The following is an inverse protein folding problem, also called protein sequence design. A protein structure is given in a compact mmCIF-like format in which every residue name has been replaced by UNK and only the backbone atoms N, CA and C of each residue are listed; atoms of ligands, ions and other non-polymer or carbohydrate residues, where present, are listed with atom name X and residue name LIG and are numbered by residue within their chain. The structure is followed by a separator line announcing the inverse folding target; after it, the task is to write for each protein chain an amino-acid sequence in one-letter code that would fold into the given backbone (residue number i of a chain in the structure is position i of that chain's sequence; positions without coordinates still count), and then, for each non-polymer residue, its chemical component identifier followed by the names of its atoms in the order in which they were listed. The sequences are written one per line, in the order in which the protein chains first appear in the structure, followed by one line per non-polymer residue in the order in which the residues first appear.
data_IF_417165325483
#
_entry.id   IF_417165325483
#
_cell.length_a   1.000
_cell.length_b   1.000
_cell.length_c   1.000
_cell.angle_alpha   90.00
_cell.angle_beta   90.00
_cell.angle_gamma   90.00
#
_symmetry.space_group_name_H-M   'P 1'
#
loop_
_entity.id
_entity.type
_entity.pdbx_description
1 polymer ?
#
# COMPACT_ATOMS: atom_id res chain seq x y z
N UNK A 1 23.67 52.61 25.59
CA UNK A 1 22.05 52.88 25.37
C UNK A 1 21.82 52.45 26.40
N UNK A 2 20.87 53.39 27.38
CA UNK A 2 21.16 53.12 28.63
C UNK A 2 19.42 52.38 28.89
N UNK A 3 19.49 52.18 29.75
CA UNK A 3 18.24 51.01 30.26
C UNK A 3 16.76 51.78 30.33
N UNK A 4 16.89 52.55 30.21
CA UNK A 4 15.63 53.66 30.05
C UNK A 4 14.97 53.62 28.65
N UNK A 5 15.85 53.13 27.76
CA UNK A 5 15.46 52.88 26.45
C UNK A 5 14.54 51.88 26.36
N UNK A 6 15.44 50.60 26.78
CA UNK A 6 14.47 49.46 26.85
C UNK A 6 13.23 49.23 27.65
N UNK A 7 13.17 49.76 28.73
CA UNK A 7 11.74 50.30 29.55
C UNK A 7 10.43 51.00 28.54
N UNK A 8 10.80 52.14 28.04
CA UNK A 8 10.06 52.49 27.18
C UNK A 8 9.55 52.08 26.11
N UNK A 9 10.47 50.65 25.47
CA UNK A 9 10.17 49.74 24.42
C UNK A 9 9.15 49.13 24.14
N UNK A 10 8.81 48.55 25.81
CA UNK A 10 7.96 47.48 26.80
C UNK A 10 7.72 48.17 27.29
N UNK A 11 7.01 49.40 26.96
CA UNK A 11 5.94 50.51 27.92
C UNK A 11 4.79 49.61 28.40
N UNK A 12 4.84 49.10 30.00
CA UNK A 12 3.67 48.43 30.67
C UNK A 12 2.51 48.74 30.49
N UNK A 13 1.96 50.38 30.50
CA UNK A 13 0.93 50.66 30.15
C UNK A 13 0.30 50.46 28.93
N UNK A 14 1.10 50.07 28.12
CA UNK A 14 0.25 49.95 26.74
C UNK A 14 -0.45 48.33 26.58
N UNK A 15 0.58 47.56 27.19
CA UNK A 15 0.15 45.95 27.14
C UNK A 15 -1.19 45.99 28.31
N UNK A 16 -1.49 47.00 29.61
CA UNK A 16 -1.87 46.82 30.46
C UNK A 16 -3.07 47.15 29.85
N UNK A 17 -3.49 48.09 28.89
CA UNK A 17 -4.74 48.31 28.15
C UNK A 17 -5.12 47.27 27.29
N UNK A 18 -4.08 46.52 26.40
CA UNK A 18 -4.54 45.67 26.05
C UNK A 18 -4.77 44.53 26.28
N UNK A 19 -4.60 44.19 27.76
CA UNK A 19 -4.41 43.19 28.30
C UNK A 19 -6.13 43.33 28.96
N UNK A 20 -6.13 44.25 29.36
CA UNK A 20 -7.76 45.23 30.00
C UNK A 20 -9.00 45.01 28.69
N UNK A 21 -8.48 45.45 27.79
CA UNK A 21 -10.03 45.42 26.69
C UNK A 21 -10.08 43.84 25.98
N UNK A 22 -8.79 42.90 26.02
CA UNK A 22 -8.52 41.76 25.88
C UNK A 22 -9.50 40.57 27.09
N UNK A 23 -9.64 41.49 28.25
CA UNK A 23 -9.30 40.54 29.55
C UNK A 23 -11.00 39.96 29.61
N UNK A 24 -12.45 40.35 29.07
CA UNK A 24 -13.56 39.97 28.83
C UNK A 24 -13.75 38.85 27.77
N UNK A 25 -12.62 38.72 26.63
CA UNK A 25 -12.39 38.17 25.69
C UNK A 25 -12.24 36.46 25.67
N UNK A 26 -13.61 35.54 25.56
CA UNK A 26 -13.19 34.12 26.24
C UNK A 26 -12.07 33.82 25.03
N UNK A 27 -10.83 33.15 25.19
CA UNK A 27 -10.30 32.64 24.08
C UNK A 27 -10.84 31.26 23.94
N UNK A 28 -12.01 31.14 23.90
CA UNK A 28 -12.70 30.22 22.73
C UNK A 28 -13.95 30.64 22.41
N UNK A 29 -13.61 32.13 22.13
CA UNK A 29 -15.08 32.53 21.10
C UNK A 29 -14.24 33.47 20.10
N UNK A 30 -13.79 32.42 18.86
CA UNK A 30 -13.75 32.64 17.27
C UNK A 30 -14.57 33.27 16.96
N UNK A 31 -15.18 34.15 17.42
CA UNK A 31 -16.41 35.14 16.70
C UNK A 31 -15.81 36.05 16.61
N UNK A 32 -16.25 36.46 15.23
CA UNK A 32 -16.36 37.49 14.41
C UNK A 32 -16.55 38.94 14.74
N UNK A 33 -17.85 38.65 15.78
CA UNK A 33 -18.36 39.93 16.18
C UNK A 33 -18.03 40.21 17.71
N UNK A 34 -17.40 39.23 18.16
CA UNK A 34 -16.39 39.64 19.50
C UNK A 34 -15.69 40.15 19.51
N UNK A 35 -14.88 39.62 18.30
CA UNK A 35 -13.05 40.60 18.03
C UNK A 35 -13.41 41.60 17.68
N UNK A 36 -14.51 41.84 16.54
CA UNK A 36 -14.97 43.40 16.28
C UNK A 36 -15.07 44.37 17.15
N UNK A 37 -16.15 43.65 18.51
CA UNK A 37 -16.32 45.00 19.81
C UNK A 37 -15.15 44.71 20.20
N UNK A 38 -14.45 43.74 20.37
CA UNK A 38 -13.07 44.12 21.53
C UNK A 38 -12.45 45.20 20.33
N UNK A 39 -11.78 45.36 19.43
CA UNK A 39 -11.11 45.83 18.52
C UNK A 39 -11.83 47.61 18.34
N UNK A 40 -12.96 47.55 18.81
CA UNK A 40 -14.20 49.06 18.69
C UNK A 40 -14.16 49.36 20.01
N UNK A 41 -13.82 48.40 21.09
CA UNK A 41 -13.58 49.23 22.82
C UNK A 41 -11.93 49.47 23.11
N UNK A 42 -11.31 48.88 22.27
CA UNK A 42 -9.90 49.20 22.65
C UNK A 42 -9.37 50.60 21.70
N UNK A 43 -10.16 50.78 20.45
CA UNK A 43 -10.02 52.08 19.86
C UNK A 43 -10.60 53.29 20.01
N UNK A 44 -11.75 52.84 21.56
CA UNK A 44 -12.42 54.09 22.32
C UNK A 44 -11.87 54.42 22.98
N UNK A 45 -11.26 53.73 23.96
CA UNK A 45 -10.30 53.85 24.88
C UNK A 45 -8.84 54.70 24.81
N UNK A 46 -8.82 53.95 23.60
CA UNK A 46 -6.89 54.54 23.44
C UNK A 46 -6.66 55.98 22.78
N UNK A 47 -8.06 56.03 21.84
CA UNK A 47 -7.96 56.96 20.99
C UNK A 47 -9.59 57.84 20.85
N UNK A 48 -9.77 58.48 22.30
CA UNK A 48 -10.75 59.04 22.80
C UNK A 48 -11.70 60.02 22.17
N UNK A 49 -10.25 61.22 21.27
CA UNK A 49 -10.65 62.72 20.77
C UNK A 49 -10.57 62.24 19.39
N UNK A 50 -9.86 61.13 18.55
CA UNK A 50 -9.81 61.12 16.96
C UNK A 50 -10.74 60.39 16.33
N UNK A 51 -11.15 58.81 17.30
CA UNK A 51 -12.13 58.23 16.79
C UNK A 51 -13.11 57.61 17.26
N UNK A 52 -14.42 58.54 17.03
CA UNK A 52 -15.66 58.46 17.95
C UNK A 52 -16.67 58.23 16.63
N UNK A 53 -16.45 58.37 15.33
CA UNK A 53 -17.45 57.60 14.59
C UNK A 53 -17.49 56.41 14.16
N UNK A 54 -18.43 55.45 14.77
CA UNK A 54 -18.23 54.26 14.90
C UNK A 54 -19.61 53.74 14.12
N UNK A 55 -19.97 54.34 12.68
CA UNK A 55 -20.84 54.35 11.67
C UNK A 55 -20.72 53.03 11.28
N UNK A 56 -21.89 52.33 11.05
CA UNK A 56 -21.42 50.84 10.34
C UNK A 56 -21.24 51.03 8.94
N UNK A 57 -20.86 52.35 8.20
CA UNK A 57 -21.12 52.50 6.98
C UNK A 57 -19.52 53.85 6.58
N UNK A 58 -18.81 53.37 8.05
CA UNK A 58 -17.20 54.21 7.98
C UNK A 58 -16.67 53.52 6.89
N UNK A 59 -15.84 54.03 6.41
CA UNK A 59 -14.15 53.54 5.95
C UNK A 59 -13.58 52.79 7.18
N UNK A 60 -13.54 53.32 8.03
CA UNK A 60 -12.55 52.92 9.31
C UNK A 60 -13.24 51.97 9.91
N UNK A 61 -14.90 51.74 9.87
CA UNK A 61 -15.20 50.42 10.59
C UNK A 61 -14.79 49.40 9.17
N UNK A 62 -15.22 49.55 7.79
CA UNK A 62 -14.30 48.47 7.07
C UNK A 62 -13.12 47.89 7.58
N UNK A 63 -12.28 48.64 7.55
CA UNK A 63 -10.64 48.29 8.03
C UNK A 63 -10.57 47.54 9.48
N UNK A 64 -11.41 48.00 10.40
CA UNK A 64 -11.66 47.23 12.35
C UNK A 64 -12.55 45.78 11.34
N UNK A 65 -13.26 45.56 10.41
CA UNK A 65 -13.90 44.54 10.16
C UNK A 65 -13.09 43.48 9.10
N UNK A 66 -12.47 43.97 8.27
CA UNK A 66 -11.24 43.16 8.27
C UNK A 66 -10.08 42.50 9.09
N UNK A 67 -9.86 43.72 9.96
CA UNK A 67 -9.02 43.17 11.14
C UNK A 67 -9.36 42.07 11.70
N UNK A 68 -10.70 42.28 12.11
CA UNK A 68 -11.28 41.42 12.94
C UNK A 68 -11.59 39.97 12.12
N UNK A 69 -11.92 39.98 11.11
CA UNK A 69 -11.93 39.10 10.05
C UNK A 69 -10.47 38.14 9.85
N UNK A 70 -9.56 38.43 9.97
CA UNK A 70 -8.00 37.98 10.08
C UNK A 70 -7.83 37.02 11.26
N UNK A 71 -7.85 38.32 12.27
CA UNK A 71 -8.13 37.89 13.54
C UNK A 71 -8.60 36.60 14.02
N UNK A 72 -10.00 36.34 13.45
CA UNK A 72 -11.18 35.09 13.45
C UNK A 72 -10.25 34.09 12.67
N UNK A 73 -9.93 34.56 11.28
CA UNK A 73 -9.24 32.95 10.50
C UNK A 73 -7.91 32.83 11.46
N UNK A 74 -7.20 33.32 11.84
CA UNK A 74 -5.68 32.81 12.77
C UNK A 74 -6.74 32.21 13.75
N UNK A 75 -7.52 32.79 14.59
CA UNK A 75 -7.20 31.80 15.87
C UNK A 75 -8.29 30.65 15.42
N UNK A 76 -8.94 30.46 14.73
CA UNK A 76 -9.90 29.45 13.95
C UNK A 76 -8.39 28.23 13.59
N UNK A 77 -7.59 28.74 12.55
CA UNK A 77 -6.36 27.99 12.07
C UNK A 77 -5.61 27.87 13.17
N UNK A 78 -5.35 28.26 14.37
CA UNK A 78 -4.50 28.46 15.65
C UNK A 78 -5.29 26.97 16.64
N UNK A 79 -6.81 27.03 16.84
CA UNK A 79 -6.91 26.51 17.19
C UNK A 79 -7.45 24.82 16.39
N UNK A 80 -7.61 25.06 15.32
CA UNK A 80 -7.10 23.33 14.63
C UNK A 80 -5.60 23.22 14.43
N UNK A 81 -5.04 23.63 14.75
CA UNK A 81 -3.50 23.32 14.56
C UNK A 81 -3.18 22.77 16.26
N UNK A 82 -3.74 23.27 17.12
CA UNK A 82 -3.76 23.00 18.50
C UNK A 82 -4.40 21.56 18.43
N UNK A 83 -5.70 21.57 18.50
CA UNK A 83 -6.49 20.41 18.55
C UNK A 83 -5.57 19.09 17.62
N UNK A 84 -4.97 19.45 16.18
CA UNK A 84 -4.11 18.32 15.37
C UNK A 84 -3.21 17.79 16.37
N UNK A 85 -2.92 18.22 16.99
CA UNK A 85 -1.51 18.08 18.03
C UNK A 85 -2.07 17.04 19.36
N UNK A 86 -3.12 16.51 19.51
CA UNK A 86 -3.44 15.60 20.77
C UNK A 86 -4.33 14.59 19.91
N UNK A 87 -3.92 13.56 20.05
CA UNK A 87 -4.79 12.13 20.28
C UNK A 87 -5.88 12.27 20.35
N UNK A 88 -6.53 12.77 21.48
CA UNK A 88 -8.11 12.56 21.77
C UNK A 88 -9.04 13.84 20.97
N UNK A 89 -8.15 14.86 20.00
CA UNK A 89 -9.05 15.61 19.40
C UNK A 89 -8.69 15.94 18.14
N UNK A 90 -7.82 15.23 17.45
CA UNK A 90 -7.01 14.91 16.56
C UNK A 90 -8.13 14.55 15.15
N UNK A 91 -8.41 15.44 14.42
CA UNK A 91 -10.02 14.94 13.30
C UNK A 91 -9.27 14.67 12.36
N UNK A 92 -8.00 14.90 11.45
CA UNK A 92 -7.15 14.70 10.47
C UNK A 92 -5.94 13.37 10.68
N UNK A 93 -7.07 12.60 9.67
CA UNK A 93 -6.12 11.24 9.83
C UNK A 93 -4.57 11.23 9.35
N UNK A 94 -4.09 11.92 9.19
CA UNK A 94 -2.76 12.45 8.85
C UNK A 94 -1.89 12.73 10.54
N UNK A 95 -2.70 13.47 10.62
CA UNK A 95 -2.29 14.46 12.36
C UNK A 95 -1.94 12.62 13.40
N UNK A 96 -3.01 12.01 13.41
CA UNK A 96 -3.10 10.66 13.85
C UNK A 96 -2.19 9.15 13.72
N UNK A 97 -1.77 9.69 11.91
CA UNK A 97 -0.70 8.44 11.97
C UNK A 97 0.95 9.29 11.96
N UNK A 98 1.00 10.57 11.88
CA UNK A 98 1.93 11.42 12.75
C UNK A 98 2.14 10.92 13.83
N UNK A 99 1.48 11.08 14.84
CA UNK A 99 1.59 10.77 16.32
C UNK A 99 1.38 9.22 16.76
N UNK A 100 0.89 8.60 15.94
CA UNK A 100 0.99 6.83 15.80
C UNK A 100 2.51 6.65 15.61
N UNK A 101 3.09 7.46 14.78
CA UNK A 101 4.57 6.55 14.38
C UNK A 101 5.80 7.45 14.88
N UNK A 102 5.14 8.65 15.88
CA UNK A 102 6.17 9.32 17.14
C UNK A 102 5.86 8.45 17.88
N UNK A 103 4.95 7.63 18.51
CA UNK A 103 5.11 6.71 19.36
C UNK A 103 5.47 5.39 18.66
N UNK A 104 6.13 4.96 17.86
CA UNK A 104 6.82 3.76 17.62
C UNK A 104 5.29 2.69 17.03
N UNK A 105 3.79 3.37 16.67
CA UNK A 105 2.83 2.90 15.77
C UNK A 105 3.20 3.23 14.75
N UNK A 106 3.61 1.93 14.31
CA UNK A 106 3.29 1.80 12.22
C UNK A 106 2.07 1.24 12.07
N UNK A 107 1.21 1.96 10.91
CA UNK A 107 -0.27 1.73 11.02
C UNK A 107 0.16 0.77 9.69
N UNK A 108 -0.32 -0.22 9.98
CA UNK A 108 -0.56 -1.34 9.14
C UNK A 108 -1.78 -1.45 7.87
N UNK A 109 -1.64 -1.49 7.15
CA UNK A 109 -2.30 -1.52 5.83
C UNK A 109 -3.47 -2.60 5.60
N UNK A 110 -4.24 -2.36 5.03
CA UNK A 110 -5.49 -4.18 4.82
C UNK A 110 -4.37 -5.26 4.47
N UNK A 111 -4.42 -6.17 4.34
CA UNK A 111 -4.02 -7.36 3.31
C UNK A 111 -5.06 -8.37 2.76
N UNK A 112 -4.27 -8.74 1.63
CA UNK A 112 -5.28 -9.74 0.86
C UNK A 112 -5.90 -11.16 1.43
N UNK A 113 -6.57 -11.36 1.42
CA UNK A 113 -6.79 -12.76 1.33
C UNK A 113 -6.11 -13.95 0.77
N UNK A 114 -5.72 -14.95 0.72
CA UNK A 114 -4.64 -15.77 -0.15
C UNK A 114 -5.02 -17.31 0.72
N UNK A 115 -4.78 -17.79 -0.14
CA UNK A 115 -4.84 -19.68 -0.06
C UNK A 115 -4.52 -20.25 -1.14
N UNK A 116 -4.77 -21.67 -0.93
CA UNK A 116 -3.81 -22.61 -1.94
C UNK A 116 -5.66 -22.63 -1.78
N UNK A 117 -5.43 -23.14 -3.85
CA UNK A 117 -6.95 -23.53 -4.17
C UNK A 117 -6.81 -25.06 -4.93
N UNK A 118 -7.39 -25.98 -4.92
CA UNK A 118 -7.27 -27.33 -5.26
C UNK A 118 -7.81 -27.14 -6.78
N UNK A 119 -7.37 -28.03 -8.02
CA UNK A 119 -7.76 -27.80 -9.14
C UNK A 119 -8.88 -29.27 -8.97
N UNK A 120 -10.31 -29.82 -9.02
CA UNK A 120 -10.84 -30.56 -8.69
C UNK A 120 -11.16 -31.11 -10.39
N UNK A 121 -11.75 -30.22 -11.15
CA UNK A 121 -11.84 -30.60 -12.54
C UNK A 121 -11.54 -29.92 -13.46
N UNK A 122 -11.07 -30.46 -14.78
CA UNK A 122 -10.96 -29.36 -16.32
C UNK A 122 -11.52 -30.11 -17.14
N UNK A 123 -11.99 -29.05 -17.59
CA UNK A 123 -12.57 -28.74 -19.12
C UNK A 123 -12.01 -28.34 -20.43
N UNK A 124 -11.53 -29.19 -20.93
CA UNK A 124 -11.00 -28.96 -22.25
C UNK A 124 -11.79 -29.03 -23.74
N UNK A 125 -11.52 -27.94 -24.10
CA UNK A 125 -11.76 -27.81 -25.50
C UNK A 125 -10.83 -28.42 -26.79
N UNK A 126 -9.74 -28.32 -26.35
CA UNK A 126 -8.90 -28.54 -27.03
C UNK A 126 -8.45 -30.35 -27.84
N UNK A 127 -8.19 -30.59 -28.94
CA UNK A 127 -7.90 -31.71 -29.49
C UNK A 127 -6.54 -32.82 -28.79
N UNK A 128 -6.80 -32.85 -27.48
CA UNK A 128 -5.48 -33.54 -26.70
C UNK A 128 -5.98 -35.29 -26.76
N UNK A 129 -5.24 -36.18 -26.80
CA UNK A 129 -4.91 -37.21 -27.09
C UNK A 129 -3.89 -37.50 -25.16
N UNK A 130 -4.81 -38.65 -24.68
CA UNK A 130 -3.98 -39.28 -23.57
C UNK A 130 -2.95 -40.39 -24.05
N UNK A 131 -2.13 -40.74 -22.75
CA UNK A 131 -1.48 -41.52 -23.18
C UNK A 131 -1.89 -42.84 -23.88
N UNK A 132 -2.76 -43.29 -23.83
CA UNK A 132 -3.72 -44.46 -25.09
C UNK A 132 -4.31 -44.17 -26.10
N UNK A 133 -4.00 -42.60 -26.38
CA UNK A 133 -4.67 -42.18 -28.02
C UNK A 133 -5.68 -41.56 -27.77
N UNK A 134 -6.61 -41.90 -26.73
CA UNK A 134 -8.19 -41.41 -26.82
C UNK A 134 -8.08 -39.58 -26.17
N UNK A 135 -9.15 -39.42 -27.11
CA UNK A 135 -9.61 -38.20 -27.45
C UNK A 135 -10.13 -37.41 -26.18
N UNK A 136 -9.35 -36.51 -25.67
CA UNK A 136 -10.01 -35.54 -24.06
C UNK A 136 -10.88 -34.33 -24.69
N UNK A 137 -10.58 -33.96 -26.23
CA UNK A 137 -11.27 -32.86 -26.41
C UNK A 137 -12.96 -32.88 -25.88
N UNK A 138 -13.10 -31.46 -25.57
CA UNK A 138 -14.61 -31.46 -25.10
C UNK A 138 -14.96 -32.75 -23.92
N UNK A 139 -13.85 -32.84 -22.96
CA UNK A 139 -14.03 -33.95 -21.89
C UNK A 139 -14.04 -33.15 -20.45
N UNK A 140 -14.79 -33.15 -19.47
CA UNK A 140 -14.75 -32.93 -18.25
C UNK A 140 -13.79 -33.94 -17.43
N UNK A 141 -12.61 -33.36 -17.24
CA UNK A 141 -11.52 -34.44 -16.40
C UNK A 141 -12.14 -34.34 -14.99
N UNK A 142 -12.68 -35.12 -13.88
CA UNK A 142 -12.72 -35.07 -12.72
C UNK A 142 -11.61 -35.78 -12.11
N UNK A 143 -10.81 -35.31 -11.07
CA UNK A 143 -10.09 -35.74 -10.17
C UNK A 143 -10.02 -36.83 -8.92
N UNK A 144 -11.64 -36.99 -9.04
CA UNK A 144 -11.76 -37.99 -8.09
C UNK A 144 -12.03 -39.08 -9.15
N UNK A 145 -12.15 -39.41 -10.28
CA UNK A 145 -12.29 -40.50 -10.73
C UNK A 145 -11.68 -41.41 -11.32
N UNK A 146 -12.14 -42.97 -10.82
CA UNK A 146 -10.52 -43.79 -10.52
C UNK A 146 -10.45 -44.31 -12.01
N UNK A 147 -12.00 -44.29 -13.30
CA UNK A 147 -11.35 -44.16 -14.37
C UNK A 147 -10.34 -43.03 -15.27
N UNK A 148 -10.09 -42.42 -14.91
CA UNK A 148 -8.71 -41.62 -14.77
C UNK A 148 -7.70 -41.17 -14.36
N UNK A 149 -7.39 -42.27 -13.71
CA UNK A 149 -5.84 -42.25 -12.78
C UNK A 149 -5.22 -41.88 -13.65
N UNK A 150 -5.21 -42.08 -15.16
CA UNK A 150 -3.83 -41.74 -16.05
C UNK A 150 -3.57 -40.26 -16.46
N UNK A 151 -4.80 -39.09 -16.38
CA UNK A 151 -4.88 -37.59 -16.35
C UNK A 151 -3.43 -37.25 -15.32
N UNK A 152 -3.61 -37.59 -14.17
CA UNK A 152 -2.39 -37.08 -13.01
C UNK A 152 -1.50 -36.82 -13.56
N UNK A 153 -0.94 -37.72 -14.42
CA UNK A 153 0.19 -37.46 -15.54
C UNK A 153 0.22 -36.94 -16.61
N UNK A 154 -0.69 -36.59 -17.11
CA UNK A 154 -1.49 -35.73 -18.11
C UNK A 154 -2.02 -34.40 -17.68
N UNK A 155 -1.82 -34.02 -16.32
CA UNK A 155 -2.75 -33.07 -16.14
C UNK A 155 -1.37 -31.72 -17.10
N UNK A 156 0.12 -31.77 -17.13
CA UNK A 156 0.76 -30.61 -17.34
C UNK A 156 0.35 -30.63 -19.07
N UNK A 157 0.39 -32.07 -19.59
CA UNK A 157 0.46 -31.77 -20.93
C UNK A 157 -1.42 -31.69 -21.39
N UNK A 158 -2.38 -31.78 -20.41
CA UNK A 158 -3.73 -30.69 -20.64
C UNK A 158 -3.35 -29.16 -21.09
N UNK A 159 -2.57 -28.67 -20.18
CA UNK A 159 -1.74 -27.38 -19.99
C UNK A 159 -1.05 -26.89 -20.59
N UNK A 160 -0.10 -27.77 -21.14
CA UNK A 160 0.96 -27.49 -22.47
C UNK A 160 -0.42 -27.57 -23.69
N UNK A 161 -1.15 -27.85 -24.33
CA UNK A 161 -1.65 -27.96 -24.92
C UNK A 161 -2.91 -26.88 -25.47
N UNK A 162 -2.44 -25.82 -24.44
CA UNK A 162 -3.11 -24.33 -24.17
C UNK A 162 -1.69 -23.38 -24.77
N UNK A 163 -0.64 -23.89 -24.52
CA UNK A 163 0.21 -22.76 -24.80
C UNK A 163 1.10 -23.34 -26.11
N UNK A 164 2.31 -22.12 -26.58
CA UNK A 164 2.77 -22.38 -27.34
C UNK A 164 3.95 -22.93 -27.18
N UNK A 165 4.58 -23.63 -28.13
CA UNK A 165 6.03 -24.45 -27.92
C UNK A 165 7.11 -24.30 -26.65
N UNK A 166 7.29 -22.55 -27.30
CA UNK A 166 8.23 -21.62 -26.58
C UNK A 166 7.59 -21.61 -24.82
N UNK A 167 6.13 -21.81 -25.03
CA UNK A 167 5.78 -21.78 -23.26
C UNK A 167 5.06 -22.92 -22.59
N UNK A 168 6.14 -23.73 -23.12
CA UNK A 168 5.07 -25.15 -22.77
C UNK A 168 6.21 -25.22 -21.67
N UNK A 169 5.16 -26.44 -20.10
CA UNK A 169 5.99 -26.19 -19.22
C UNK A 169 6.48 -28.12 -19.58
N UNK A 170 8.14 -28.22 -19.21
CA UNK A 170 8.55 -29.40 -19.08
C UNK A 170 8.76 -29.99 -17.90
N UNK A 171 9.60 -29.49 -17.29
CA UNK A 171 10.20 -30.02 -15.52
C UNK A 171 10.03 -28.82 -14.42
N UNK A 172 9.45 -29.43 -13.43
CA UNK A 172 9.25 -28.82 -12.51
C UNK A 172 10.66 -27.64 -11.82
N UNK A 173 10.41 -26.51 -11.66
CA UNK A 173 11.58 -25.25 -11.53
C UNK A 173 11.71 -25.57 -10.18
N UNK A 174 11.24 -25.94 -9.05
CA UNK A 174 11.66 -26.96 -7.95
C UNK A 174 11.02 -27.90 -7.12
N UNK A 175 11.50 -28.60 -6.03
CA UNK A 175 10.72 -29.71 -5.42
C UNK A 175 11.17 -29.84 -4.11
N UNK A 176 10.32 -30.21 -2.83
CA UNK A 176 11.03 -29.58 -2.04
C UNK A 176 9.50 -31.14 -1.12
N UNK A 177 10.05 -31.46 0.38
CA UNK A 177 9.00 -32.75 0.38
C UNK A 177 8.81 -31.34 1.91
N UNK A 178 7.34 -31.51 2.17
CA UNK A 178 6.89 -30.71 3.23
C UNK A 178 5.95 -31.32 3.92
N UNK A 179 6.10 -31.72 5.50
CA UNK A 179 5.43 -32.46 6.66
C UNK A 179 5.80 -33.98 5.78
N UNK A 180 5.98 -34.62 5.16
CA UNK A 180 6.15 -35.78 4.45
C UNK A 180 4.87 -36.30 3.00
N UNK A 181 5.11 -34.68 2.74
CA UNK A 181 4.59 -34.29 1.29
C UNK A 181 5.54 -33.76 0.57
N UNK A 182 5.58 -34.73 -0.73
CA UNK A 182 6.26 -34.26 -2.17
C UNK A 182 5.56 -32.80 -2.56
N UNK A 183 6.19 -32.40 -2.81
CA UNK A 183 5.58 -30.70 -3.39
C UNK A 183 6.49 -30.27 -5.19
N UNK A 184 6.20 -30.07 -6.15
CA UNK A 184 6.46 -29.71 -7.08
C UNK A 184 6.14 -28.47 -7.80
N UNK A 185 6.90 -27.91 -8.04
CA UNK A 185 6.41 -26.24 -8.55
C UNK A 185 6.71 -25.89 -10.20
N UNK A 186 5.86 -25.91 -10.34
CA UNK A 186 5.66 -25.82 -12.55
C UNK A 186 5.20 -24.71 -12.70
N UNK A 187 6.25 -23.97 -13.29
CA UNK A 187 6.20 -22.58 -14.27
C UNK A 187 5.26 -22.41 -14.87
N UNK A 188 4.17 -21.53 -15.09
CA UNK A 188 2.72 -21.48 -16.02
C UNK A 188 3.46 -19.93 -16.49
N UNK A 189 4.05 -19.55 -17.89
CA UNK A 189 3.66 -18.58 -18.70
C UNK A 189 3.08 -18.08 -19.90
N UNK A 190 1.79 -17.07 -19.66
CA UNK A 190 0.66 -16.66 -20.47
C UNK A 190 1.47 -15.88 -21.55
N UNK A 191 2.53 -15.54 -21.80
CA UNK A 191 3.07 -14.93 -23.16
C UNK A 191 2.05 -14.44 -24.02
N UNK A 192 1.32 -16.24 -24.62
CA UNK A 192 0.43 -15.68 -25.93
C UNK A 192 -1.04 -15.62 -25.65
N UNK A 193 -1.21 -14.48 -26.26
CA UNK A 193 -2.87 -14.52 -26.05
C UNK A 193 -3.69 -15.14 -26.76
N UNK A 194 -3.22 -15.83 -27.28
CA UNK A 194 -4.22 -16.92 -28.22
C UNK A 194 -4.68 -17.52 -27.64
N UNK A 195 -4.30 -18.55 -26.48
CA UNK A 195 -4.31 -19.68 -26.31
C UNK A 195 -4.07 -19.56 -24.66
N UNK A 196 -4.41 -18.56 -23.90
CA UNK A 196 -3.99 -18.76 -22.31
C UNK A 196 -4.80 -19.32 -21.26
N UNK A 197 -4.03 -19.53 -20.44
CA UNK A 197 -4.70 -19.84 -19.44
C UNK A 197 -4.62 -18.68 -18.37
N UNK A 198 -6.22 -18.68 -17.92
CA UNK A 198 -6.46 -17.33 -17.18
C UNK A 198 -5.97 -17.74 -16.03
N UNK A 199 -5.13 -17.18 -15.55
CA UNK A 199 -4.60 -16.86 -13.74
C UNK A 199 -5.13 -16.35 -13.20
N UNK A 200 -5.87 -15.16 -13.80
CA UNK A 200 -7.37 -14.51 -12.66
C UNK A 200 -8.88 -14.84 -12.96
N UNK A 201 -9.32 -14.75 -11.93
CA UNK A 201 -10.86 -15.12 -11.84
C UNK A 201 -11.80 -14.39 -10.63
N UNK A 202 -12.70 -14.63 -11.02
CA UNK A 202 -13.57 -13.78 -9.74
C UNK A 202 -14.71 -14.80 -9.47
N UNK A 203 -14.98 -14.97 -8.04
CA UNK A 203 -15.64 -15.39 -7.06
C UNK A 203 -16.59 -14.83 -6.08
N UNK A 204 -17.66 -15.46 -5.90
CA UNK A 204 -18.61 -14.61 -5.23
C UNK A 204 -18.36 -14.69 -3.39
N UNK A 205 -17.92 -13.88 -3.01
CA UNK A 205 -17.26 -14.22 -1.57
C UNK A 205 -18.17 -13.33 -0.45
N UNK A 206 -19.21 -13.37 0.67
CA UNK A 206 -19.44 -12.66 1.22
C UNK A 206 -20.30 -11.95 0.94
N UNK A 207 -20.98 -12.34 -0.13
CA UNK A 207 -21.98 -11.71 -1.38
C UNK A 207 -21.64 -10.61 -2.25
N UNK A 208 -20.34 -10.48 -2.64
CA UNK A 208 -19.76 -9.56 -3.81
C UNK A 208 -18.75 -10.79 -4.44
N UNK A 209 -18.87 -10.14 -5.45
CA UNK A 209 -17.60 -10.62 -6.60
C UNK A 209 -16.42 -10.31 -6.41
N UNK A 210 -15.50 -11.16 -6.15
CA UNK A 210 -14.10 -10.48 -5.69
C UNK A 210 -13.02 -11.62 -6.85
N UNK A 211 -12.23 -10.60 -6.93
CA UNK A 211 -11.43 -10.57 -8.01
C UNK A 211 -9.67 -12.03 -7.06
N UNK A 212 -9.46 -12.57 -7.82
CA UNK A 212 -8.85 -13.57 -7.62
C UNK A 212 -7.18 -13.61 -8.32
N UNK A 213 -5.98 -13.65 -8.44
CA UNK A 213 -4.87 -13.95 -9.23
C UNK A 213 -4.31 -14.95 -8.47
N UNK A 214 -3.94 -16.01 -9.56
CA UNK A 214 -2.65 -17.25 -9.12
C UNK A 214 -1.60 -16.24 -9.21
N UNK A 215 -0.94 -16.39 -8.73
CA UNK A 215 0.51 -15.77 -7.95
C UNK A 215 2.06 -16.92 -8.27
N UNK A 216 3.14 -16.43 -8.42
CA UNK A 216 4.07 -17.11 -8.93
C UNK A 216 4.36 -17.43 -7.27
N UNK A 217 4.85 -18.66 -7.12
CA UNK A 217 5.10 -19.30 -5.45
C UNK A 217 6.99 -19.24 -5.53
N UNK A 218 7.90 -19.96 -4.52
CA UNK A 218 8.75 -20.38 -4.56
C UNK A 218 8.77 -21.49 -2.85
N UNK A 219 10.03 -21.93 -2.50
CA UNK A 219 10.35 -22.10 -1.84
C UNK A 219 11.42 -21.71 -0.67
N UNK A 220 11.11 -21.55 0.87
CA UNK A 220 11.46 -20.82 1.27
C UNK A 220 11.33 -21.34 2.99
N UNK A 221 12.32 -21.59 3.70
CA UNK A 221 12.15 -21.84 5.34
C UNK A 221 11.21 -23.12 5.05
N UNK A 222 10.94 -23.76 4.49
CA UNK A 222 10.66 -25.33 4.57
C UNK A 222 8.82 -24.44 4.45
N UNK A 223 8.44 -23.59 3.49
CA UNK A 223 7.65 -23.26 3.00
C UNK A 223 6.77 -23.14 1.67
N UNK A 224 5.70 -22.82 1.54
CA UNK A 224 5.27 -22.05 0.23
C UNK A 224 5.29 -20.89 -0.14
N UNK A 225 5.79 -19.99 -0.53
CA UNK A 225 5.35 -18.30 0.08
C UNK A 225 5.18 -18.29 -1.43
N UNK A 226 4.77 -16.59 -1.91
CA UNK A 226 4.79 -16.04 -3.17
C UNK A 226 6.07 -15.55 -3.20
N UNK A 227 6.86 -15.72 -4.43
CA UNK A 227 8.11 -15.22 -4.95
C UNK A 227 7.37 -13.79 -5.43
N UNK A 228 8.36 -12.86 -5.37
CA UNK A 228 8.79 -12.06 -6.10
C UNK A 228 8.01 -11.86 -7.39
N UNK A 229 7.47 -11.11 -8.17
CA UNK A 229 6.64 -11.09 -8.98
C UNK A 229 7.43 -10.25 -9.92
N UNK A 230 8.09 -11.27 -11.20
CA UNK A 230 8.71 -10.70 -12.70
C UNK A 230 7.94 -10.30 -13.60
N UNK A 231 6.75 -10.68 -13.54
CA UNK A 231 6.25 -10.20 -14.76
C UNK A 231 5.05 -11.21 -14.30
N UNK A 232 3.29 -10.23 -15.07
CA UNK A 232 1.97 -10.35 -14.66
C UNK A 232 1.25 -11.61 -14.84
N UNK A 233 2.01 -11.94 -15.94
CA UNK A 233 1.67 -13.50 -16.83
C UNK A 233 2.07 -14.59 -16.63
N UNK A 234 2.88 -14.43 -15.06
CA UNK A 234 3.77 -15.83 -14.65
C UNK A 234 2.65 -16.38 -13.12
N UNK A 235 2.69 -17.50 -13.02
CA UNK A 235 2.26 -17.88 -12.02
C UNK A 235 2.93 -19.77 -11.97
N UNK A 236 2.49 -20.21 -10.99
CA UNK A 236 2.66 -21.31 -10.76
C UNK A 236 1.94 -22.53 -10.13
N UNK A 237 1.83 -23.45 -10.64
CA UNK A 237 0.99 -24.72 -10.44
C UNK A 237 1.69 -25.59 -9.51
N UNK A 238 1.28 -25.90 -8.63
CA UNK A 238 2.20 -26.96 -7.16
C UNK A 238 1.09 -28.27 -7.35
N UNK A 239 1.69 -29.28 -7.77
CA UNK A 239 1.93 -30.72 -7.64
C UNK A 239 2.09 -31.04 -6.25
N UNK A 240 1.28 -31.54 -5.43
CA UNK A 240 1.65 -32.58 -3.87
C UNK A 240 1.08 -33.93 -4.23
N UNK A 241 2.20 -34.05 -3.55
CA UNK A 241 1.61 -35.82 -3.24
C UNK A 241 1.88 -36.41 -2.00
N UNK A 242 0.90 -36.94 -1.23
CA UNK A 242 1.53 -37.12 -0.18
C UNK A 242 1.18 -38.87 0.33
N UNK A 243 0.89 -39.45 -0.94
CA UNK A 243 1.30 -41.06 -1.03
C UNK A 243 -0.33 -41.84 -0.45
N UNK A 244 -1.45 -40.86 -0.32
CA UNK A 244 -2.76 -41.48 0.13
C UNK A 244 -3.87 -41.68 -1.37
N UNK A 245 -3.23 -41.15 -2.09
CA UNK A 245 -3.67 -41.40 -3.42
C UNK A 245 -4.21 -39.82 -4.08
N UNK A 246 -5.29 -40.26 -5.09
CA UNK A 246 -5.91 -38.79 -5.76
C UNK A 246 -7.33 -38.57 -4.81
N UNK A 247 -7.85 -39.26 -4.18
CA UNK A 247 -8.91 -38.88 -3.18
C UNK A 247 -8.52 -37.83 -2.07
N UNK A 248 -7.49 -37.96 -1.63
CA UNK A 248 -6.64 -37.13 -0.31
C UNK A 248 -7.05 -35.72 -1.03
N UNK A 249 -7.61 -34.98 0.47
CA UNK A 249 -7.32 -33.37 -0.05
C UNK A 249 -6.30 -32.75 -0.08
N UNK A 250 -4.90 -34.16 0.26
CA UNK A 250 -3.50 -33.12 0.38
C UNK A 250 -2.74 -33.72 -0.98
N UNK A 251 -3.44 -34.57 -2.22
CA UNK A 251 -3.03 -34.42 -3.08
C UNK A 251 -3.52 -33.96 -4.71
N UNK A 252 -2.83 -33.80 -5.26
CA UNK A 252 -3.45 -33.04 -6.45
C UNK A 252 -2.44 -31.74 -6.93
N UNK A 253 -3.28 -30.97 -7.67
CA UNK A 253 -2.60 -29.39 -8.46
C UNK A 253 -3.18 -28.57 -7.70
N UNK A 254 -2.22 -27.82 -6.71
CA UNK A 254 -2.97 -26.15 -6.37
C UNK A 254 -2.32 -24.90 -7.28
N UNK A 255 -3.00 -24.19 -6.76
CA UNK A 255 -2.69 -23.12 -7.20
C UNK A 255 -2.82 -21.84 -5.97
N UNK A 256 -2.07 -21.20 -5.76
CA UNK A 256 -1.83 -20.54 -4.91
C UNK A 256 -2.59 -19.03 -5.25
N UNK A 257 -3.40 -18.74 -4.26
CA UNK A 257 -3.95 -17.37 -4.80
C UNK A 257 -4.39 -16.54 -4.36
N UNK A 258 -4.42 -14.60 -4.86
CA UNK A 258 -4.50 -14.03 -3.93
C UNK A 258 -6.08 -13.01 -4.23
N UNK A 259 -6.89 -12.50 -3.30
CA UNK A 259 -7.42 -11.79 -3.77
C UNK A 259 -6.70 -9.85 -3.99
N UNK A 260 -7.52 -9.29 -5.23
CA UNK A 260 -7.01 -8.06 -5.77
C UNK A 260 -6.49 -7.83 -6.52
N UNK A 261 -5.61 -7.18 -7.10
CA UNK A 261 -5.13 -6.44 -8.58
C UNK A 261 -3.59 -6.59 -8.34
N UNK A 262 -2.82 -7.22 -9.23
CA UNK A 262 -1.01 -6.78 -9.21
C UNK A 262 -0.85 -5.64 -10.30
N UNK A 263 -0.71 -4.74 -9.79
CA UNK A 263 -0.83 -3.55 -10.92
C UNK A 263 1.52 -3.20 -10.58
N UNK A 264 2.23 -2.40 -11.78
CA UNK A 264 3.16 -1.93 -11.69
C UNK A 264 3.09 -0.24 -11.89
N UNK A 265 4.49 0.28 -12.04
CA UNK A 265 4.88 1.25 -12.25
C UNK A 265 6.28 1.67 -12.10
N UNK A 266 6.57 2.33 -13.06
CA UNK A 266 8.15 2.39 -13.47
C UNK A 266 8.74 3.71 -13.50
N UNK A 267 9.79 3.87 -12.50
CA UNK A 267 10.49 5.26 -12.36
C UNK A 267 11.99 4.87 -13.21
N UNK A 268 12.09 6.26 -13.53
CA UNK A 268 13.26 6.73 -14.12
C UNK A 268 14.49 7.74 -13.92
N UNK A 269 15.54 7.60 -13.15
CA UNK A 269 16.44 8.92 -12.40
C UNK A 269 17.52 9.09 -13.36
N UNK A 270 17.79 10.04 -14.25
CA UNK A 270 18.86 10.23 -14.99
C UNK A 270 20.72 10.76 -14.11
N UNK A 271 19.97 11.02 -12.97
CA UNK A 271 20.94 11.40 -12.01
C UNK A 271 20.51 11.20 -10.89
N UNK A 272 21.72 10.54 -9.92
CA UNK A 272 21.70 10.21 -8.30
C UNK A 272 20.54 11.21 -7.75
N UNK A 273 20.03 10.95 -7.54
CA UNK A 273 18.89 11.71 -6.19
C UNK A 273 19.35 11.17 -4.35
N UNK A 274 19.47 11.96 -3.83
CA UNK A 274 19.35 11.90 -2.05
C UNK A 274 18.15 11.70 -1.92
N UNK A 275 17.71 10.98 -0.89
CA UNK A 275 16.40 11.15 -0.07
C UNK A 275 15.11 11.28 -1.03
N UNK A 276 15.16 10.42 -2.24
CA UNK A 276 14.48 10.63 -3.31
C UNK A 276 12.94 9.98 -2.70
N UNK A 277 11.83 10.59 -2.57
CA UNK A 277 10.35 10.47 -2.11
C UNK A 277 9.75 10.44 -3.47
N UNK A 278 9.25 9.03 -3.53
CA UNK A 278 7.88 8.52 -4.74
C UNK A 278 6.80 8.48 -3.94
N UNK A 279 5.43 8.60 -4.68
CA UNK A 279 4.45 8.13 -4.06
C UNK A 279 3.73 7.86 -4.87
N UNK A 280 3.34 6.67 -4.76
CA UNK A 280 2.32 5.83 -5.53
C UNK A 280 0.97 6.15 -5.34
N UNK A 281 0.20 6.58 -6.18
CA UNK A 281 -1.36 7.51 -5.80
C UNK A 281 -2.55 6.67 -5.37
N UNK A 282 -2.02 4.97 -6.06
CA UNK A 282 -2.97 4.16 -6.06
C UNK A 282 -3.77 4.20 -4.55
N UNK A 283 -4.65 4.11 -4.34
CA UNK A 283 -5.65 4.22 -3.09
C UNK A 283 -5.97 2.49 -2.73
N UNK A 284 -5.78 2.14 -1.48
CA UNK A 284 -5.76 0.62 -1.13
C UNK A 284 -4.81 -0.17 -1.18
N UNK A 285 -3.62 0.04 -1.03
CA UNK A 285 -2.52 -0.42 -1.14
C UNK A 285 -2.14 -1.77 -0.32
N UNK A 286 -1.67 -2.94 -0.57
CA UNK A 286 -1.59 -4.02 0.14
C UNK A 286 -0.36 -3.75 1.11
N UNK A 287 -0.30 -4.35 2.77
CA UNK A 287 0.58 -3.79 3.61
C UNK A 287 1.78 -4.97 3.09
N UNK A 288 1.34 -6.11 2.61
CA UNK A 288 2.77 -7.36 2.54
C UNK A 288 2.83 -7.05 0.57
N UNK A 289 2.27 -6.53 -0.07
CA UNK A 289 2.59 -6.88 -1.48
C UNK A 289 2.90 -5.47 -1.96
N UNK A 290 4.35 -5.02 -1.94
CA UNK A 290 5.20 -3.84 -2.61
C UNK A 290 6.37 -4.38 -2.54
N UNK A 291 6.80 -4.54 -3.97
CA UNK A 291 8.13 -4.69 -4.08
C UNK A 291 8.98 -3.73 -5.28
N UNK A 292 10.07 -3.60 -4.59
CA UNK A 292 10.95 -2.32 -5.63
C UNK A 292 12.11 -3.23 -6.00
N UNK A 293 11.97 -2.83 -7.74
CA UNK A 293 13.29 -3.85 -8.41
C UNK A 293 13.61 -2.56 -8.85
N UNK A 294 15.36 -2.74 -9.21
CA UNK A 294 16.03 -2.14 -10.66
C UNK A 294 15.70 -2.97 -11.74
N UNK A 295 15.63 -2.59 -12.62
CA UNK A 295 15.18 -3.12 -14.09
C UNK A 295 16.33 -2.05 -15.22
N UNK A 296 16.61 -3.14 -16.45
CA UNK A 296 17.66 -2.56 -17.39
C UNK A 296 16.94 -1.49 -18.27
N UNK A 297 17.71 -1.31 -19.17
CA UNK A 297 17.50 -0.57 -20.18
C UNK A 297 16.32 -1.04 -20.83
N UNK A 298 15.91 -2.15 -21.45
CA UNK A 298 15.05 -2.81 -21.65
C UNK A 298 14.19 -3.26 -20.87
N UNK A 299 13.54 -2.90 -19.68
CA UNK A 299 12.44 -3.13 -18.73
C UNK A 299 12.40 -4.57 -17.93
N UNK A 300 13.10 -5.20 -18.14
CA UNK A 300 13.90 -6.47 -17.93
C UNK A 300 14.52 -6.55 -16.05
N UNK A 301 13.41 -7.48 -15.17
CA UNK A 301 14.02 -7.31 -14.23
C UNK A 301 16.00 -7.79 -13.37
N UNK A 302 16.56 -6.79 -12.67
CA UNK A 302 17.88 -6.78 -12.51
C UNK A 302 18.47 -7.51 -11.63
N UNK A 303 17.46 -6.59 -10.31
CA UNK A 303 17.75 -7.37 -8.55
C UNK A 303 16.65 -6.46 -7.63
N UNK A 304 16.47 -6.73 -6.84
CA UNK A 304 15.50 -6.34 -5.77
C UNK A 304 16.20 -5.38 -5.03
N UNK A 305 15.48 -4.81 -4.54
CA UNK A 305 15.89 -3.26 -3.33
C UNK A 305 15.23 -4.08 -2.09
N UNK A 306 16.56 -3.93 -1.50
CA UNK A 306 15.96 -4.57 0.05
C UNK A 306 15.13 -3.39 1.10
N UNK A 307 14.00 -3.77 1.01
CA UNK A 307 13.41 -3.20 2.10
C UNK A 307 13.40 -3.12 3.64
N UNK A 308 13.27 -1.69 4.16
CA UNK A 308 13.87 -1.09 5.90
C UNK A 308 12.83 -1.26 5.80
N UNK A 309 12.02 -2.03 6.98
CA UNK A 309 11.17 -1.12 8.36
C UNK A 309 12.02 -0.13 8.64
N UNK A 310 11.33 1.07 9.24
CA UNK A 310 11.58 2.06 10.10
C UNK A 310 11.97 1.46 11.27
N UNK A 311 10.94 0.57 11.63
CA UNK A 311 10.71 -0.07 13.49
C UNK A 311 11.62 -0.94 14.19
N UNK A 312 12.41 -2.05 13.32
CA UNK A 312 13.35 -2.97 13.43
C UNK A 312 14.74 -2.06 13.68
N UNK A 313 15.07 -2.14 14.69
CA UNK A 313 16.58 -1.86 15.09
C UNK A 313 17.56 -2.53 13.86
N UNK A 314 17.26 -3.76 13.67
CA UNK A 314 18.26 -4.60 12.96
C UNK A 314 18.04 -4.12 11.20
N UNK A 315 17.03 -3.37 10.95
CA UNK A 315 17.02 -2.46 9.55
C UNK A 315 17.25 -1.47 9.87
N UNK A 316 17.34 -0.55 10.92
CA UNK A 316 18.03 0.76 10.72
C UNK A 316 18.92 1.07 10.18
N UNK A 317 18.82 1.76 9.42
CA UNK A 317 20.29 2.76 8.87
C UNK A 317 21.79 2.87 9.51
N UNK A 318 21.00 3.10 10.94
CA UNK A 318 22.38 3.14 11.73
C UNK A 318 23.26 1.82 11.95
N UNK A 319 22.75 0.29 11.88
CA UNK A 319 23.50 -0.62 12.40
C UNK A 319 23.95 -1.53 11.76
N UNK A 320 23.61 -1.11 10.07
CA UNK A 320 24.21 -1.89 9.04
C UNK A 320 25.37 -1.33 8.17
N UNK A 321 26.44 -0.94 8.84
CA UNK A 321 27.85 -0.67 7.85
C UNK A 321 28.34 -1.90 7.18
N UNK A 322 27.06 -2.83 7.52
CA UNK A 322 27.42 -4.00 5.80
C UNK A 322 27.03 -3.91 5.13
N UNK A 323 25.42 -2.42 5.04
CA UNK A 323 24.65 -2.35 4.00
C UNK A 323 24.87 -1.32 3.20
N UNK A 324 25.89 -0.56 3.93
CA UNK A 324 26.42 1.09 3.20
C UNK A 324 26.36 1.54 1.76
N UNK A 325 26.32 0.43 1.13
CA UNK A 325 26.20 0.24 -0.14
C UNK A 325 25.25 -0.49 -1.00
N UNK A 326 24.33 -0.60 0.03
CA UNK A 326 22.83 -1.32 -0.95
C UNK A 326 21.80 -0.22 -1.24
N UNK A 327 21.22 -0.65 -2.05
CA UNK A 327 19.56 -0.28 -2.87
C UNK A 327 18.84 -0.70 -1.79
N UNK A 328 18.09 0.24 -0.84
CA UNK A 328 17.35 0.01 0.14
C UNK A 328 16.43 1.58 0.17
N UNK A 329 14.83 0.96 0.48
CA UNK A 329 13.55 1.51 -0.06
C UNK A 329 13.10 1.05 1.20
N UNK A 330 12.24 2.67 1.94
CA UNK A 330 11.21 2.20 2.86
C UNK A 330 10.21 2.76 2.69
N UNK A 331 9.17 1.92 2.85
CA UNK A 331 7.68 1.40 2.29
C UNK A 331 6.60 2.43 3.92
N UNK A 332 6.34 3.67 2.82
CA UNK A 332 5.64 4.22 4.40
C UNK A 332 3.78 4.60 3.93
N UNK A 333 2.94 4.55 4.83
CA UNK A 333 1.33 4.47 4.79
C UNK A 333 1.48 6.12 4.60
N UNK A 334 0.49 6.81 3.67
CA UNK A 334 0.00 8.11 3.43
C UNK A 334 -1.66 7.54 3.52
N UNK A 335 -2.30 8.47 3.10
CA UNK A 335 -3.59 9.02 3.52
C UNK A 335 -4.30 7.67 2.15
N UNK A 336 -5.46 7.45 2.51
CA UNK A 336 -6.42 6.38 1.64
C UNK A 336 -4.97 4.65 1.30
N UNK A 337 -4.54 4.59 2.16
CA UNK A 337 -3.53 3.62 2.26
C UNK A 337 -2.99 3.12 1.04
N UNK A 338 -2.56 4.40 0.73
CA UNK A 338 -1.44 4.96 -0.72
C UNK A 338 -0.26 4.50 -0.02
N UNK A 339 0.98 5.06 -0.49
CA UNK A 339 2.25 4.61 -0.05
C UNK A 339 3.25 5.74 -0.90
N UNK A 340 4.46 5.77 0.40
CA UNK A 340 5.65 6.67 -0.11
C UNK A 340 6.84 6.07 0.02
N UNK A 341 7.72 5.69 -1.01
CA UNK A 341 8.88 4.85 -0.83
C UNK A 341 10.06 5.99 -0.65
N UNK A 342 10.54 6.12 0.27
CA UNK A 342 11.51 6.48 0.50
C UNK A 342 13.24 5.67 0.17
N UNK A 343 13.97 6.16 -0.36
CA UNK A 343 15.12 5.42 -1.14
C UNK A 343 16.39 6.26 -0.44
N UNK A 344 17.44 5.31 -0.34
CA UNK A 344 18.32 5.63 0.19
C UNK A 344 19.14 7.08 0.30
N UNK A 345 20.35 7.80 1.21
CA UNK A 345 20.30 9.41 1.20
C UNK A 345 22.03 9.10 0.48
N UNK A 346 22.35 7.89 0.19
CA UNK A 346 23.53 8.04 -0.65
C UNK A 346 24.79 7.90 -0.13
N UNK A 347 24.85 8.26 1.91
CA UNK A 347 25.63 7.35 2.63
C UNK A 347 25.22 6.21 3.35
N UNK A 348 24.31 5.88 4.09
CA UNK A 348 23.55 4.41 4.40
C UNK A 348 23.08 3.75 3.52
N UNK A 349 22.65 4.41 2.06
CA UNK A 349 22.25 3.56 1.44
C UNK A 349 21.98 4.04 0.01
N UNK A 350 22.34 3.30 -1.13
CA UNK A 350 22.67 4.09 -2.83
C UNK A 350 21.33 5.52 -2.76
N UNK A 351 21.92 6.01 -2.87
CA UNK A 351 21.11 7.25 -3.92
C UNK A 351 20.50 6.58 -4.84
N UNK A 352 19.11 6.91 -5.27
CA UNK A 352 18.05 6.80 -6.55
C UNK A 352 18.85 7.47 -7.55
N UNK A 353 19.15 6.12 -8.67
CA UNK A 353 19.50 6.40 -9.48
C UNK A 353 19.26 4.96 -10.61
N UNK A 354 19.31 5.55 -12.51
CA UNK A 354 18.52 4.67 -13.28
C UNK A 354 16.94 4.09 -12.95
N UNK A 355 16.99 2.97 -13.43
CA UNK A 355 15.50 2.71 -13.77
C UNK A 355 14.80 1.89 -12.60
N UNK A 356 13.39 1.68 -12.11
CA UNK A 356 12.94 0.84 -11.35
C UNK A 356 11.38 0.65 -11.73
N UNK A 357 11.30 -0.46 -11.18
CA UNK A 357 10.05 -0.67 -11.05
C UNK A 357 9.42 -1.40 -9.86
N UNK A 358 8.16 -0.74 -9.36
CA UNK A 358 7.93 -1.13 -8.26
C UNK A 358 6.27 -1.56 -8.43
N UNK A 359 6.33 -3.17 -7.38
CA UNK A 359 5.21 -3.49 -8.14
C UNK A 359 3.93 -3.48 -6.60
N UNK A 360 2.81 -3.56 -6.85
CA UNK A 360 2.17 -3.91 -5.64
C UNK A 360 0.71 -4.31 -6.30
N UNK A 361 0.08 -4.29 -5.20
CA UNK A 361 -0.79 -5.41 -5.42
C UNK A 361 -2.07 -4.42 -4.24
N UNK A 362 -3.58 -3.99 -5.31
CA UNK A 362 -4.67 -3.49 -4.51
C UNK A 362 -5.48 -4.42 -3.75
N UNK A 363 -5.82 -3.69 -2.57
CA UNK A 363 -7.15 -4.52 -1.83
C UNK A 363 -8.39 -3.98 -1.80
N UNK A 364 -9.72 -4.55 -1.60
CA UNK A 364 -10.68 -4.25 -1.46
C UNK A 364 -11.17 -3.32 -0.26
N UNK A 365 -10.20 -3.31 0.40
CA UNK A 365 -10.79 -2.39 1.73
C UNK A 365 -11.19 -2.38 2.74
N UNK A 366 -11.81 -3.72 2.74
CA UNK A 366 -13.11 -4.89 3.30
C UNK A 366 -13.05 -5.95 4.11
N UNK A 367 -13.03 -6.02 5.35
CA UNK A 367 -13.32 -7.05 6.00
C UNK A 367 -14.15 -8.42 5.74
N UNK A 368 -13.38 -9.28 4.82
CA UNK A 368 -14.25 -10.83 5.14
C UNK A 368 -12.96 -11.65 4.92
N UNK A 369 -14.31 -12.98 5.21
CA UNK A 369 -13.00 -14.14 5.25
C UNK A 369 -13.88 -15.06 3.64
N UNK A 370 -12.57 -15.70 2.84
CA UNK A 370 -12.74 -16.94 2.44
C UNK A 370 -13.09 -17.92 3.29
N UNK A 371 -14.14 -18.45 2.99
CA UNK A 371 -14.30 -19.66 3.74
C UNK A 371 -13.77 -21.29 2.61
N UNK A 372 -13.49 -22.53 2.53
CA UNK A 372 -13.74 -23.15 1.89
C UNK A 372 -14.28 -23.48 0.93
N UNK A 373 -15.51 -23.16 0.77
CA UNK A 373 -16.16 -23.74 -0.12
C UNK A 373 -16.78 -22.19 -1.49
N UNK A 374 -16.04 -21.16 -0.63
CA UNK A 374 -16.37 -19.60 -1.47
C UNK A 374 -16.19 -19.86 -2.59
N UNK A 375 -15.04 -20.63 -3.16
CA UNK A 375 -14.49 -20.87 -4.31
C UNK A 375 -14.33 -21.92 -5.05
N UNK A 376 -15.49 -22.43 -5.11
CA UNK A 376 -16.19 -23.72 -6.36
C UNK A 376 -16.73 -23.15 -7.21
N UNK A 377 -15.95 -23.34 -8.27
CA UNK A 377 -16.89 -23.61 -9.71
C UNK A 377 -16.69 -24.80 -9.92
#
# INVERSE_FOLDING_TARGET
MSQERVDNLFASESWTAVYTAFTNVSLKAYDFDTIREALIDYVSITYPDKFNDFISSSEFVAVLDLVAYLGHSLSFRLDMNTRENFLDTAERRESVLRMAKTLGYNKTRPTNARGFLKITSVTTNQPIADNEGNSLANRTINWNDSNNADWYENFIDIINASLTSTSKIQDPIASMVLSGIENYLYEVNQSDASRAVSFSFTAPVSGANRRFEAVRTEFTDNKIIEAEPIETKKFTIINRNDNLGPASDRTGFFVYAKTGKLNFENFTYNTKVSNLIETIADANISNTDVWVQRVDTTNTYSSSVTKVDNDTRETAIYNSLRNGNGDIVSVNTIDNNAVELHYGDGVFGNAASGNYRVWYRTTDNENYRVDRNDVSE
#
